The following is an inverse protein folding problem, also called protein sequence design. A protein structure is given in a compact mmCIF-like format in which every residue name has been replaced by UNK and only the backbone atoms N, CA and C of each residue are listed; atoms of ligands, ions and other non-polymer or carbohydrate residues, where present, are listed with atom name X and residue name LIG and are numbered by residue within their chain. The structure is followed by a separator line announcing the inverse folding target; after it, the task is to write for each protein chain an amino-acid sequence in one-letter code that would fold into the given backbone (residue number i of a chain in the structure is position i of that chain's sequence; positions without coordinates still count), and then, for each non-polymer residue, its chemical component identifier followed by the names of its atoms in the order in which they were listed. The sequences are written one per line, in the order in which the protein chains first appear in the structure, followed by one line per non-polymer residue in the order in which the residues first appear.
data_IF_832146510674
#
_entry.id   IF_832146510674
#
_cell.length_a   1.000
_cell.length_b   1.000
_cell.length_c   1.000
_cell.angle_alpha   90.00
_cell.angle_beta   90.00
_cell.angle_gamma   90.00
#
_symmetry.space_group_name_H-M   'P 1'
#
loop_
_entity.id
_entity.type
_entity.pdbx_description
1 polymer ?
#
# COMPACT_ATOMS: atom_id res chain seq x y z
N UNK A 1 -17.02 3.93 -10.94
CA UNK A 1 -15.96 2.87 -10.65
C UNK A 1 -14.58 2.95 -9.92
N UNK A 2 -14.64 2.83 -8.35
CA UNK A 2 -13.01 3.09 -8.06
C UNK A 2 -12.51 1.68 -7.36
N UNK A 3 -11.42 2.02 -8.09
CA UNK A 3 -9.67 1.36 -7.99
C UNK A 3 -9.11 1.48 -7.40
N UNK A 4 -7.81 0.43 -6.55
CA UNK A 4 -6.88 0.94 -6.24
C UNK A 4 -5.84 -0.14 -6.50
N UNK A 5 -4.78 0.30 -6.79
CA UNK A 5 -3.86 -0.38 -7.33
C UNK A 5 -2.40 -0.40 -6.31
N UNK A 6 -1.83 -1.11 -6.06
CA UNK A 6 -0.01 -1.06 -5.77
C UNK A 6 0.48 -0.69 -6.37
N UNK A 7 0.44 -1.14 -7.46
CA UNK A 7 2.08 -1.35 -8.69
C UNK A 7 1.20 -0.19 -9.62
N UNK A 8 2.09 0.72 -10.42
CA UNK A 8 2.25 1.31 -11.60
C UNK A 8 1.22 0.24 -12.62
N UNK A 9 0.77 1.04 -13.83
CA UNK A 9 0.99 0.31 -14.64
C UNK A 9 2.13 -0.71 -16.17
N UNK A 10 2.73 0.07 -16.01
CA UNK A 10 4.03 -0.53 -16.14
C UNK A 10 4.70 -1.60 -15.95
N UNK A 11 4.02 -2.51 -14.66
CA UNK A 11 4.38 -3.15 -13.83
C UNK A 11 3.09 -4.44 -14.19
N UNK A 12 1.97 -3.80 -14.70
CA UNK A 12 0.94 -4.71 -15.12
C UNK A 12 1.81 -6.15 -15.55
N UNK A 13 2.46 -6.27 -16.96
CA UNK A 13 2.79 -7.33 -17.69
C UNK A 13 3.18 -8.73 -16.73
N UNK A 14 3.36 -8.21 -15.43
CA UNK A 14 4.07 -9.31 -14.45
C UNK A 14 2.43 -9.61 -13.71
N UNK A 15 1.83 -9.55 -13.82
CA UNK A 15 0.46 -9.68 -13.20
C UNK A 15 -0.83 -10.37 -14.17
N UNK A 16 -0.87 -9.85 -15.14
CA UNK A 16 -1.35 -10.81 -16.75
C UNK A 16 -0.99 -11.97 -17.05
N UNK A 17 -1.29 -12.58 -17.62
CA UNK A 17 -0.59 -13.71 -17.93
C UNK A 17 -0.27 -13.53 -19.48
N UNK A 18 -1.27 -12.74 -20.06
CA UNK A 18 -1.16 -11.57 -21.80
C UNK A 18 -0.87 -10.44 -21.15
N UNK A 19 0.08 -9.97 -22.03
CA UNK A 19 0.29 -8.48 -21.65
C UNK A 19 -0.25 -7.63 -22.42
N UNK A 20 -0.72 -8.28 -23.56
CA UNK A 20 -2.19 -7.75 -24.76
C UNK A 20 -3.04 -7.52 -23.80
N UNK A 21 -3.51 -8.55 -22.95
CA UNK A 21 -4.53 -8.57 -21.94
C UNK A 21 -4.46 -7.32 -20.89
N UNK A 22 -3.15 -7.06 -20.51
CA UNK A 22 -3.16 -5.81 -19.52
C UNK A 22 -3.50 -4.49 -19.83
N UNK A 23 -3.07 -4.78 -21.29
CA UNK A 23 -2.84 -3.18 -21.84
C UNK A 23 -4.46 -2.53 -22.67
N UNK A 24 -5.30 -3.90 -22.68
CA UNK A 24 -6.90 -3.41 -22.78
C UNK A 24 -7.69 -3.61 -21.70
N UNK A 25 -7.20 -3.68 -20.37
CA UNK A 25 -7.57 -3.54 -19.44
C UNK A 25 -7.67 -1.99 -19.28
N UNK A 26 -6.04 -1.73 -19.23
CA UNK A 26 -5.74 -0.39 -18.87
C UNK A 26 -6.39 0.85 -19.58
N UNK A 27 -6.40 0.21 -21.12
CA UNK A 27 -7.52 1.22 -22.12
C UNK A 27 -8.25 1.47 -21.33
N UNK A 28 -9.38 0.50 -21.09
CA UNK A 28 -11.22 0.74 -20.68
C UNK A 28 -11.02 1.49 -19.38
N UNK A 29 -9.99 1.44 -18.34
CA UNK A 29 -10.17 2.11 -17.13
C UNK A 29 -10.17 3.34 -17.24
N UNK A 30 -8.68 3.59 -18.33
CA UNK A 30 -8.63 4.70 -18.61
C UNK A 30 -9.34 5.76 -19.10
N UNK A 31 -9.91 5.34 -20.37
CA UNK A 31 -10.98 6.05 -21.14
C UNK A 31 -11.70 6.88 -20.93
N UNK A 32 -12.78 6.44 -19.43
CA UNK A 32 -12.93 7.48 -18.50
C UNK A 32 -13.03 7.58 -17.16
N UNK A 33 -11.32 7.23 -16.98
CA UNK A 33 -10.77 7.69 -15.66
C UNK A 33 -10.19 8.76 -15.52
N UNK A 34 -10.25 9.22 -14.21
CA UNK A 34 -9.08 9.80 -13.65
C UNK A 34 -8.17 9.05 -13.01
N UNK A 35 -6.66 9.27 -12.72
CA UNK A 35 -5.14 8.32 -12.41
C UNK A 35 -5.19 9.50 -11.42
N UNK A 36 -4.78 9.08 -9.93
CA UNK A 36 -4.64 9.67 -8.70
C UNK A 36 -3.18 8.64 -8.34
N UNK A 37 -2.32 9.40 -8.96
CA UNK A 37 -1.12 9.04 -7.73
C UNK A 37 -1.16 8.86 -6.41
N UNK A 38 -0.65 8.36 -5.71
CA UNK A 38 -0.82 8.31 -4.17
C UNK A 38 0.67 8.33 -3.45
N UNK A 39 1.47 9.54 -3.29
CA UNK A 39 2.84 9.26 -2.34
C UNK A 39 2.89 9.57 -1.79
N UNK A 40 2.45 8.53 -0.49
CA UNK A 40 2.56 8.54 0.74
C UNK A 40 2.79 7.76 1.60
N UNK A 41 3.50 7.53 3.05
CA UNK A 41 4.13 6.65 3.78
C UNK A 41 3.12 5.73 4.38
N UNK A 42 3.36 5.03 4.47
CA UNK A 42 2.00 3.81 5.23
C UNK A 42 1.51 3.96 6.27
N UNK A 43 0.70 4.32 6.54
CA UNK A 43 -0.08 4.91 7.62
C UNK A 43 0.01 3.68 8.96
N UNK A 44 -0.15 2.47 8.56
CA UNK A 44 0.38 1.04 9.36
C UNK A 44 1.40 1.25 10.21
N UNK A 45 2.71 1.30 9.13
CA UNK A 45 4.10 1.99 9.42
C UNK A 45 3.94 2.73 10.93
N UNK A 46 3.29 3.87 10.19
CA UNK A 46 3.39 5.27 11.59
C UNK A 46 2.91 5.00 12.76
N UNK A 47 1.35 3.85 12.84
CA UNK A 47 1.20 3.05 13.82
C UNK A 47 1.99 2.60 14.74
N UNK A 48 2.23 1.31 13.89
CA UNK A 48 3.43 0.34 14.58
C UNK A 48 4.55 1.04 15.38
N UNK A 49 5.27 2.55 14.90
CA UNK A 49 6.37 3.11 15.28
C UNK A 49 5.77 3.54 16.56
N UNK A 50 4.45 4.18 16.37
CA UNK A 50 3.97 4.93 17.63
C UNK A 50 3.48 3.89 18.99
N UNK A 51 3.12 2.78 18.36
CA UNK A 51 2.86 1.59 19.64
C UNK A 51 4.21 0.91 20.06
N UNK A 52 5.23 0.34 19.34
CA UNK A 52 6.60 -0.01 19.76
C UNK A 52 6.97 0.99 20.67
N UNK A 53 7.07 2.20 20.41
CA UNK A 53 7.82 3.74 21.27
C UNK A 53 6.85 3.69 22.73
N UNK A 54 5.57 3.63 22.63
CA UNK A 54 4.84 3.36 24.01
C UNK A 54 5.13 2.06 25.07
N UNK A 55 5.41 0.91 23.91
CA UNK A 55 5.93 -0.26 25.05
C UNK A 55 7.23 -0.04 25.31
N UNK A 56 7.88 0.31 24.99
CA UNK A 56 9.52 1.23 25.16
C UNK A 56 9.30 1.62 26.71
N UNK A 57 8.47 2.60 26.95
CA UNK A 57 8.94 3.31 27.63
C UNK A 57 7.96 3.21 29.11
N UNK A 58 7.55 1.61 29.42
CA UNK A 58 7.47 1.06 30.79
C UNK A 58 8.75 0.63 31.43
N UNK A 59 9.27 1.11 32.19
CA UNK A 59 10.72 0.35 33.23
C UNK A 59 9.54 -0.82 33.75
N UNK A 60 9.81 -1.60 33.71
CA UNK A 60 9.91 -3.05 34.40
C UNK A 60 10.02 -2.46 35.72
N UNK A 61 8.87 -1.84 36.78
CA UNK A 61 8.82 -2.14 37.90
C UNK A 61 9.00 -3.60 38.60
N UNK A 62 10.46 -2.94 39.13
CA UNK A 62 10.59 -4.01 40.79
C UNK A 62 9.47 -5.42 41.12
N UNK A 63 9.94 -6.31 40.72
CA UNK A 63 9.99 -8.03 41.50
C UNK A 63 11.02 -8.01 42.27
N UNK A 64 11.63 -7.66 42.93
CA UNK A 64 12.26 -7.93 44.50
C UNK A 64 11.17 -8.79 45.09
N UNK A 65 11.68 -10.09 45.15
CA UNK A 65 11.33 -11.20 46.17
C UNK A 65 12.57 -11.98 46.56
#
# INVERSE_FOLDING_TARGET
MLITANQPFSQWDDIFTDSMMAVAAIDRLIHHGLIIEIQADSYRRKSATQRTAQTQSQPQKSQSK
#
